data_IF_758229005912
#
_entry.id   IF_758229005912
#
_cell.length_a   1.000
_cell.length_b   1.000
_cell.length_c   1.000
_cell.angle_alpha   90.00
_cell.angle_beta   90.00
_cell.angle_gamma   90.00
#
_symmetry.space_group_name_H-M   'P 1'
#
loop_
_entity.id
_entity.type
_entity.pdbx_description
1 polymer ?
#
# COMPACT_ATOMS: atom_id res chain seq x y z
N UNK A 1 -23.12 7.81 11.33
CA UNK A 1 -21.65 8.23 11.72
C UNK A 1 -21.85 9.92 12.29
N UNK A 2 -22.15 10.28 13.55
CA UNK A 2 -22.49 11.46 14.25
C UNK A 2 -21.00 12.24 13.62
N UNK A 3 -21.45 13.84 13.19
CA UNK A 3 -20.52 14.51 12.55
C UNK A 3 -19.58 15.12 14.45
N UNK A 4 -19.81 14.84 15.47
CA UNK A 4 -19.14 14.78 16.76
C UNK A 4 -17.75 13.91 16.84
N UNK A 5 -18.26 12.36 15.97
CA UNK A 5 -17.36 11.49 15.67
C UNK A 5 -16.23 11.85 14.62
N UNK A 6 -16.81 12.64 14.14
CA UNK A 6 -15.52 12.54 12.60
C UNK A 6 -14.78 13.44 13.18
N UNK A 7 -15.16 14.82 13.69
CA UNK A 7 -14.44 16.04 14.52
C UNK A 7 -13.47 15.70 15.43
N UNK A 8 -13.98 15.05 16.21
CA UNK A 8 -13.07 14.10 17.46
C UNK A 8 -11.85 13.29 16.92
N UNK A 9 -11.97 12.35 15.69
CA UNK A 9 -10.92 11.57 15.24
C UNK A 9 -10.07 13.00 14.19
N UNK A 10 -10.86 13.76 13.70
CA UNK A 10 -10.20 14.74 12.78
C UNK A 10 -9.36 15.64 14.29
N UNK A 11 -9.38 15.89 14.91
CA UNK A 11 -8.51 16.39 16.24
C UNK A 11 -7.53 15.79 16.72
N UNK A 12 -8.00 14.47 17.28
CA UNK A 12 -7.23 13.56 17.47
C UNK A 12 -5.64 13.11 16.74
N UNK A 13 -6.28 13.02 15.01
CA UNK A 13 -5.38 12.94 14.34
C UNK A 13 -4.22 14.38 14.39
N UNK A 14 -4.66 15.14 14.39
CA UNK A 14 -4.22 16.50 14.46
C UNK A 14 -3.12 16.98 15.31
N UNK A 15 -3.89 16.65 16.58
CA UNK A 15 -2.94 16.95 18.08
C UNK A 15 -1.75 15.81 18.08
N UNK A 16 -2.24 14.63 17.82
CA UNK A 16 -1.33 13.36 17.83
C UNK A 16 0.30 13.64 16.93
N UNK A 17 -0.21 13.74 15.46
CA UNK A 17 0.69 14.49 14.65
C UNK A 17 1.40 15.47 14.61
N UNK A 18 0.93 16.01 15.13
CA UNK A 18 1.69 17.43 15.97
C UNK A 18 2.93 17.48 16.79
N UNK A 19 2.05 16.64 17.82
CA UNK A 19 3.07 15.84 19.32
C UNK A 19 4.09 15.07 18.32
N UNK A 20 3.97 14.19 17.74
CA UNK A 20 5.18 13.06 17.27
C UNK A 20 5.96 14.03 16.27
N UNK A 21 5.49 14.76 15.20
CA UNK A 21 6.33 15.73 14.47
C UNK A 21 7.48 16.69 14.97
N UNK A 22 6.46 17.15 16.31
CA UNK A 22 7.67 18.14 17.02
C UNK A 22 8.33 16.77 17.88
N UNK A 23 8.75 15.54 18.36
CA UNK A 23 8.92 15.21 19.27
C UNK A 23 9.82 14.36 18.04
N UNK A 24 9.67 14.27 16.95
CA UNK A 24 11.02 14.02 16.09
C UNK A 24 11.84 15.23 15.40
N UNK A 25 11.62 16.04 15.48
CA UNK A 25 12.58 17.82 14.98
C UNK A 25 13.34 17.58 16.10
N UNK A 26 12.98 17.51 16.86
CA UNK A 26 13.75 17.99 18.45
C UNK A 26 14.74 16.71 18.58
N UNK A 27 14.55 15.26 18.35
CA UNK A 27 15.28 14.54 18.20
C UNK A 27 16.52 14.53 16.92
N UNK A 28 15.96 14.65 15.97
CA UNK A 28 17.13 14.72 14.80
C UNK A 28 17.25 16.01 14.54
N UNK A 29 17.32 17.34 15.68
CA UNK A 29 17.87 18.28 15.73
C UNK A 29 17.59 19.15 13.83
N UNK A 30 16.81 18.86 13.77
CA UNK A 30 16.65 19.31 11.87
C UNK A 30 14.96 19.16 11.56
N UNK A 31 14.27 20.25 10.83
CA UNK A 31 12.86 20.30 10.36
C UNK A 31 12.38 19.06 9.78
N UNK A 32 11.58 18.86 10.10
CA UNK A 32 10.69 17.52 8.94
C UNK A 32 9.78 18.22 7.59
N UNK A 33 9.82 17.51 6.77
CA UNK A 33 9.00 17.72 5.70
C UNK A 33 8.07 18.52 5.99
N UNK A 34 7.25 19.53 5.16
CA UNK A 34 5.49 20.02 5.43
C UNK A 34 4.68 19.04 5.85
N UNK A 35 3.74 18.77 6.15
CA UNK A 35 2.54 17.56 5.96
C UNK A 35 1.84 17.76 4.90
N UNK A 36 2.12 19.04 3.92
CA UNK A 36 1.43 18.99 3.02
C UNK A 36 2.70 18.75 1.39
N UNK A 37 4.02 18.78 1.68
CA UNK A 37 4.89 18.39 0.73
C UNK A 37 4.96 16.67 1.02
N UNK A 38 5.04 16.18 2.25
CA UNK A 38 5.95 15.13 2.12
C UNK A 38 5.52 13.84 1.54
N UNK A 39 4.31 13.77 0.57
CA UNK A 39 4.49 12.42 -0.54
C UNK A 39 5.13 12.73 -1.83
N UNK A 40 5.81 14.06 -1.82
CA UNK A 40 6.51 14.36 -3.31
C UNK A 40 7.48 13.38 -3.72
N UNK A 41 8.40 13.05 -2.61
CA UNK A 41 9.25 11.77 -2.83
C UNK A 41 8.18 10.95 -3.78
N UNK A 42 7.46 10.01 -2.78
CA UNK A 42 6.74 8.95 -3.28
C UNK A 42 6.00 9.54 -4.32
N UNK A 43 5.54 10.43 -5.03
CA UNK A 43 5.12 10.84 -6.37
C UNK A 43 5.87 10.43 -7.31
N UNK A 44 7.15 10.95 -6.72
CA UNK A 44 8.70 10.77 -7.93
C UNK A 44 9.02 9.40 -7.99
N UNK A 45 8.65 9.08 -7.03
CA UNK A 45 9.24 7.48 -7.23
C UNK A 45 8.23 6.54 -8.30
N UNK A 46 6.29 6.85 -7.81
CA UNK A 46 5.53 5.83 -8.18
C UNK A 46 5.38 6.45 -9.45
N UNK A 47 6.27 7.37 -10.51
CA UNK A 47 5.98 7.80 -11.59
C UNK A 47 6.91 7.65 -12.40
N UNK A 48 8.05 7.11 -12.43
CA UNK A 48 9.73 6.25 -12.88
C UNK A 48 8.77 5.06 -13.64
N UNK A 49 8.77 4.84 -14.62
CA UNK A 49 8.37 4.10 -15.24
C UNK A 49 9.48 2.72 -15.80
N UNK A 50 10.61 3.32 -15.86
CA UNK A 50 11.91 2.48 -15.77
C UNK A 50 12.53 1.21 -14.63
N UNK A 51 11.72 2.36 -13.28
CA UNK A 51 11.53 0.72 -12.19
C UNK A 51 9.97 0.39 -11.61
N UNK A 52 9.05 0.83 -13.14
CA UNK A 52 7.52 0.50 -12.98
C UNK A 52 7.19 0.76 -11.34
N UNK A 53 7.40 2.20 -10.61
CA UNK A 53 6.99 3.14 -9.48
C UNK A 53 7.58 2.20 -8.06
N UNK A 54 8.51 1.42 -8.25
CA UNK A 54 9.39 0.84 -7.31
C UNK A 54 10.72 2.17 -6.73
N UNK A 55 10.93 1.89 -5.47
CA UNK A 55 11.98 2.37 -5.29
C UNK A 55 13.05 1.81 -5.98
N UNK A 56 14.09 2.91 -6.26
CA UNK A 56 15.54 3.13 -6.80
C UNK A 56 16.67 4.07 -6.39
N UNK A 57 17.57 3.59 -6.27
CA UNK A 57 19.06 3.96 -5.94
C UNK A 57 18.98 5.24 -6.70
N UNK A 58 18.61 5.60 -8.09
CA UNK A 58 18.64 6.58 -8.82
C UNK A 58 17.90 8.20 -8.02
N UNK A 59 16.28 7.57 -8.26
CA UNK A 59 15.35 8.59 -7.37
C UNK A 59 15.66 8.42 -5.68
N UNK A 60 16.48 7.90 -5.36
CA UNK A 60 16.93 8.01 -3.86
C UNK A 60 18.12 9.45 -4.05
N UNK A 61 19.09 8.86 -4.60
CA UNK A 61 20.07 10.02 -4.55
C UNK A 61 19.24 11.06 -5.17
N UNK A 62 18.72 11.41 -6.40
CA UNK A 62 18.23 12.77 -6.67
C UNK A 62 17.50 13.36 -5.41
N UNK A 63 16.90 12.82 -4.17
CA UNK A 63 16.29 13.08 -3.68
C UNK A 63 17.04 13.60 -2.33
N UNK A 64 18.16 13.14 -2.44
CA UNK A 64 19.19 13.59 -1.30
C UNK A 64 20.19 14.64 -2.02
N UNK A 65 20.26 14.86 -3.48
CA UNK A 65 20.40 16.51 -4.27
C UNK A 65 19.84 17.21 -4.35
N UNK A 66 18.26 17.00 -4.39
CA UNK A 66 17.57 18.06 -3.76
C UNK A 66 17.06 18.51 -2.47
N UNK A 67 17.30 17.78 -1.59
CA UNK A 67 17.48 18.25 -0.36
C UNK A 67 18.55 18.92 0.20
N UNK A 68 20.15 18.31 -0.14
CA UNK A 68 21.26 18.74 0.08
C UNK A 68 21.26 20.24 -0.68
N UNK A 69 20.78 20.37 -2.15
CA UNK A 69 20.74 21.76 -3.02
C UNK A 69 20.09 22.55 -2.10
N UNK A 70 19.00 22.44 -1.62
CA UNK A 70 17.71 23.22 -1.42
C UNK A 70 18.33 23.89 0.59
N UNK A 71 18.98 22.75 0.63
CA UNK A 71 19.13 23.20 2.20
C UNK A 71 17.83 22.91 3.56
N UNK A 72 17.11 22.10 2.30
CA UNK A 72 15.49 22.09 3.30
C UNK A 72 15.12 20.84 2.56
N UNK A 73 14.02 20.28 3.74
CA UNK A 73 13.31 18.62 3.73
C UNK A 73 12.48 19.12 2.80
N UNK A 74 11.42 19.93 3.05
CA UNK A 74 10.23 20.39 2.26
C UNK A 74 10.63 20.90 0.78
N UNK A 75 11.21 21.82 0.92
CA UNK A 75 11.28 22.40 -0.72
C UNK A 75 12.28 21.48 -1.62
N UNK A 76 13.25 19.90 -0.93
CA UNK A 76 13.61 19.18 -1.55
C UNK A 76 12.58 17.98 -2.03
N UNK A 77 11.13 17.99 -1.13
CA UNK A 77 10.16 17.18 -1.51
C UNK A 77 9.09 18.10 -2.77
N UNK A 78 9.21 19.27 -1.95
CA UNK A 78 8.67 19.99 -3.61
C UNK A 78 9.22 19.84 -4.52
N UNK A 79 10.31 19.76 -5.08
CA UNK A 79 11.20 19.26 -6.85
C UNK A 79 11.12 17.92 -6.94
N UNK A 80 10.92 16.92 -5.86
CA UNK A 80 10.31 15.48 -6.24
C UNK A 80 9.29 15.88 -6.77
N UNK A 81 7.81 16.32 -6.08
CA UNK A 81 7.03 16.47 -6.93
C UNK A 81 6.69 17.40 -7.70
N UNK A 82 7.24 18.15 -8.47
CA UNK A 82 7.80 18.55 -9.87
C UNK A 82 7.99 17.48 -10.85
N UNK A 83 9.08 17.11 -9.98
CA UNK A 83 9.96 15.90 -11.37
C UNK A 83 8.66 14.46 -11.13
N UNK A 84 7.73 14.47 -10.08
CA UNK A 84 6.85 13.61 -10.14
C UNK A 84 5.86 13.69 -11.74
N UNK A 85 5.23 14.70 -11.71
CA UNK A 85 4.42 15.56 -12.35
C UNK A 85 4.78 15.95 -13.91
N UNK A 86 6.41 16.39 -13.88
CA UNK A 86 6.92 16.09 -15.20
C UNK A 86 7.23 15.01 -15.66
N UNK A 87 7.07 13.71 -15.14
CA UNK A 87 7.38 12.15 -15.71
C UNK A 87 6.00 12.08 -16.04
N UNK A 88 4.80 12.46 -15.58
CA UNK A 88 3.60 12.28 -16.11
C UNK A 88 2.93 13.12 -17.41
N UNK A 89 3.33 14.37 -17.16
CA UNK A 89 2.77 14.86 -18.36
C UNK A 89 3.67 15.10 -19.53
N UNK A 90 5.29 14.32 -19.64
CA UNK A 90 6.13 13.52 -20.30
C UNK A 90 5.97 12.07 -21.01
N UNK A 91 4.90 11.61 -20.29
CA UNK A 91 4.44 9.98 -20.64
C UNK A 91 3.02 10.29 -21.56
N UNK A 92 3.01 9.39 -22.60
CA UNK A 92 2.15 9.13 -23.59
C UNK A 92 1.07 8.21 -22.72
N UNK A 93 0.15 7.99 -23.13
CA UNK A 93 -0.57 7.14 -22.19
C UNK A 93 -0.70 5.95 -22.61
N UNK A 94 -0.06 5.35 -23.45
CA UNK A 94 0.28 3.69 -22.79
C UNK A 94 1.38 3.36 -22.29
N UNK A 95 2.24 4.34 -21.98
CA UNK A 95 3.14 4.29 -20.85
C UNK A 95 2.82 4.44 -19.40
N UNK A 96 1.78 5.58 -19.46
CA UNK A 96 1.14 5.47 -17.83
C UNK A 96 0.02 4.18 -17.58
N UNK A 97 -0.54 3.46 -18.91
CA UNK A 97 -1.04 2.47 -18.81
C UNK A 97 -0.30 1.42 -18.11
N UNK A 98 0.76 1.23 -18.66
CA UNK A 98 1.74 0.05 -18.76
C UNK A 98 1.97 -0.05 -17.07
N UNK A 99 2.96 1.65 -16.58
CA UNK A 99 2.93 1.34 -15.32
C UNK A 99 1.67 1.31 -14.01
N UNK A 100 0.86 1.65 -14.54
CA UNK A 100 -0.50 1.16 -13.57
C UNK A 100 -0.45 -0.28 -13.66
N UNK A 101 -0.48 -1.08 -14.77
CA UNK A 101 -0.87 -2.56 -14.77
C UNK A 101 0.54 -3.10 -14.12
N UNK A 102 1.67 -2.84 -14.04
CA UNK A 102 2.76 -3.24 -13.29
C UNK A 102 2.76 -3.17 -12.27
N UNK A 103 2.28 -1.80 -11.78
CA UNK A 103 2.49 -1.38 -10.15
C UNK A 103 1.34 -2.08 -9.45
N UNK A 104 0.49 -2.26 -10.24
CA UNK A 104 -0.64 -3.46 -9.80
C UNK A 104 -0.26 -4.70 -9.10
N UNK A 105 0.40 -5.28 -10.51
CA UNK A 105 1.01 -6.45 -10.00
C UNK A 105 1.98 -7.00 -9.17
N UNK A 106 2.84 -6.05 -9.08
CA UNK A 106 3.67 -6.09 -8.04
C UNK A 106 3.08 -5.78 -6.19
N UNK A 107 1.88 -4.62 -6.71
CA UNK A 107 1.36 -4.64 -5.28
C UNK A 107 0.69 -6.01 -4.84
N UNK A 108 -0.32 -6.30 -5.72
CA UNK A 108 -1.39 -7.30 -5.33
C UNK A 108 -1.00 -8.66 -5.88
N UNK A 109 0.06 -9.35 -6.61
CA UNK A 109 0.43 -9.79 -7.62
C UNK A 109 0.91 -11.26 -6.68
N UNK A 110 1.65 -11.33 -5.58
CA UNK A 110 1.92 -12.10 -4.14
C UNK A 110 1.88 -11.27 -3.13
N UNK A 111 2.23 -12.47 -2.06
CA UNK A 111 2.63 -11.88 -0.34
C UNK A 111 3.61 -12.07 -0.14
N UNK A 112 4.75 -12.44 -1.40
CA UNK A 112 5.92 -12.79 -1.00
C UNK A 112 6.61 -12.29 0.14
N UNK A 113 6.61 -10.40 0.22
CA UNK A 113 7.48 -9.58 0.95
C UNK A 113 8.40 -10.17 1.99
N UNK A 114 7.74 -10.17 2.86
CA UNK A 114 8.57 -10.65 4.50
C UNK A 114 9.45 -12.20 3.51
N UNK A 115 8.73 -13.11 3.65
CA UNK A 115 9.84 -14.51 3.03
C UNK A 115 11.15 -13.86 2.34
N UNK A 116 10.67 -12.86 0.97
CA UNK A 116 11.77 -12.76 -0.06
C UNK A 116 13.30 -12.10 1.05
N UNK A 117 12.40 -10.94 1.98
CA UNK A 117 13.63 -10.33 2.93
C UNK A 117 13.94 -11.22 3.96
N UNK A 118 13.76 -12.18 4.81
CA UNK A 118 14.38 -13.21 5.31
C UNK A 118 15.12 -13.93 4.66
N UNK A 119 14.91 -14.80 2.92
CA UNK A 119 15.68 -15.12 2.23
C UNK A 119 16.99 -14.67 2.58
N UNK A 120 16.71 -12.64 1.47
CA UNK A 120 17.84 -11.99 1.25
C UNK A 120 18.79 -11.88 2.41
N UNK A 121 17.87 -11.47 3.80
CA UNK A 121 19.02 -11.21 5.26
C UNK A 121 19.90 -12.38 5.67
N UNK A 122 18.83 -13.64 5.52
CA UNK A 122 20.01 -14.81 5.89
C UNK A 122 21.05 -15.09 5.06
N UNK A 123 20.62 -15.24 3.91
CA UNK A 123 21.60 -15.28 2.99
C UNK A 123 22.80 -14.20 2.99
N UNK A 124 22.28 -13.19 3.09
CA UNK A 124 23.95 -12.15 3.62
C UNK A 124 24.34 -12.41 4.73
N UNK A 125 24.08 -12.90 5.80
CA UNK A 125 24.44 -13.38 7.16
C UNK A 125 25.35 -14.82 6.83
N UNK A 126 25.23 -15.50 5.84
CA UNK A 126 25.92 -16.50 6.03
C UNK A 126 24.87 -18.29 6.38
N UNK A 127 23.99 -17.48 7.23
CA UNK A 127 23.03 -18.22 8.10
C UNK A 127 21.80 -19.21 7.28
N UNK A 128 21.83 -19.36 6.04
CA UNK A 128 20.91 -19.53 5.10
C UNK A 128 21.37 -20.90 4.78
N UNK A 129 20.62 -22.25 6.18
CA UNK A 129 20.86 -23.46 5.94
C UNK A 129 19.64 -24.49 4.73
N UNK A 130 20.38 -25.26 4.13
CA UNK A 130 18.76 -25.88 3.39
C UNK A 130 17.74 -26.21 4.19
N UNK A 131 17.57 -26.41 5.56
CA UNK A 131 16.36 -26.60 6.48
C UNK A 131 15.96 -24.98 6.64
N UNK A 132 16.09 -24.06 6.35
CA UNK A 132 15.51 -22.95 6.54
C UNK A 132 14.82 -22.61 5.07
N UNK A 133 15.90 -22.98 4.19
CA UNK A 133 15.63 -22.35 2.48
C UNK A 133 14.08 -23.27 2.55
N UNK A 134 13.88 -24.44 2.59
CA UNK A 134 13.04 -25.66 2.30
C UNK A 134 11.55 -24.88 3.73
N UNK A 135 11.60 -24.43 4.43
CA UNK A 135 10.78 -23.62 5.74
C UNK A 135 10.33 -22.46 4.54
N UNK A 136 11.05 -21.41 4.12
CA UNK A 136 10.44 -20.46 3.82
C UNK A 136 10.13 -20.85 2.44
N UNK A 137 10.53 -21.57 1.81
CA UNK A 137 9.62 -22.00 0.52
C UNK A 137 8.07 -22.39 0.28
N UNK A 138 7.88 -23.38 1.81
CA UNK A 138 6.57 -23.87 1.99
C UNK A 138 5.87 -22.39 2.50
N UNK A 139 6.13 -21.76 3.41
CA UNK A 139 6.12 -20.86 3.57
C UNK A 139 6.00 -20.10 2.61
N UNK A 140 6.04 -19.80 1.61
CA UNK A 140 6.02 -18.94 0.45
C UNK A 140 4.81 -19.43 -0.29
N UNK A 141 4.58 -20.71 -0.78
CA UNK A 141 3.73 -20.98 -1.08
C UNK A 141 2.20 -21.00 -0.58
N UNK A 142 2.35 -21.61 0.50
CA UNK A 142 1.07 -21.18 1.95
C UNK A 142 0.17 -19.85 1.66
N UNK A 143 1.67 -18.88 1.77
CA UNK A 143 1.17 -17.16 2.18
C UNK A 143 0.46 -17.16 0.33
N UNK A 144 0.75 -17.50 -0.65
CA UNK A 144 0.37 -16.82 -1.67
C UNK A 144 -1.15 -17.78 -1.48
N UNK A 145 -1.18 -19.52 -1.31
CA UNK A 145 -2.63 -19.89 -1.20
C UNK A 145 -3.92 -19.36 -0.23
N UNK A 146 -3.12 -18.82 0.25
CA UNK A 146 -3.98 -17.84 1.52
C UNK A 146 -4.53 -16.75 1.54
N UNK A 147 -3.22 -15.73 0.89
CA UNK A 147 -3.46 -14.53 0.11
C UNK A 147 -4.38 -14.47 -1.26
N UNK A 148 -4.40 -15.40 -2.02
CA UNK A 148 -5.46 -15.56 -2.94
C UNK A 148 -6.60 -16.15 -2.32
N UNK A 149 -6.96 -16.74 -2.06
CA UNK A 149 -8.37 -17.30 -1.10
C UNK A 149 -9.18 -16.02 -0.41
N UNK A 150 -8.25 -14.99 0.49
CA UNK A 150 -8.51 -13.87 1.07
C UNK A 150 -8.80 -12.86 -0.71
N UNK A 151 -8.07 -12.72 -1.44
CA UNK A 151 -8.21 -11.76 -2.62
C UNK A 151 -9.88 -12.29 -3.17
N UNK A 152 -9.55 -13.94 -3.51
CA UNK A 152 -10.86 -14.33 -4.10
C UNK A 152 -12.10 -13.98 -3.12
N UNK A 153 -12.27 -14.10 -2.16
CA UNK A 153 -13.54 -14.26 -1.34
C UNK A 153 -13.61 -12.69 -0.53
N UNK A 154 -13.04 -11.39 -0.77
CA UNK A 154 -13.49 -10.44 -0.48
C UNK A 154 -13.87 -10.09 -2.16
N UNK A 155 -13.43 -10.22 -3.39
CA UNK A 155 -14.07 -9.94 -4.65
C UNK A 155 -15.27 -10.32 -4.42
N UNK A 156 -15.38 -11.83 -4.24
CA UNK A 156 -16.99 -11.88 -4.43
C UNK A 156 -18.18 -11.32 -2.98
N UNK A 157 -17.76 -11.12 -1.92
CA UNK A 157 -18.16 -10.15 -1.27
C UNK A 157 -18.22 -8.78 -1.68
N UNK A 158 -17.68 -8.30 -2.34
CA UNK A 158 -17.80 -7.17 -2.66
C UNK A 158 -19.29 -6.96 -3.87
N UNK A 159 -19.30 -8.06 -4.58
CA UNK A 159 -20.16 -8.09 -5.37
C UNK A 159 -21.72 -8.65 -4.59
N UNK A 160 -21.36 -9.39 -3.99
CA UNK A 160 -22.79 -9.10 -2.45
C UNK A 160 -23.41 -8.12 -2.30
N UNK A 161 -22.35 -7.42 -1.78
CA UNK A 161 -22.56 -5.89 -0.82
C UNK A 161 -23.15 -4.87 -2.36
N UNK A 162 -22.40 -5.12 -3.25
CA UNK A 162 -23.25 -4.02 -4.61
C UNK A 162 -24.77 -4.71 -4.72
N UNK A 163 -24.86 -5.79 -4.63
CA UNK A 163 -26.05 -6.38 -4.42
C UNK A 163 -27.30 -5.54 -3.28
N UNK A 164 -26.64 -5.74 -2.21
CA UNK A 164 -27.31 -5.43 -0.93
C UNK A 164 -27.58 -3.75 -0.74
N UNK A 165 -28.56 -2.98 -1.53
CA UNK A 165 -28.60 -1.70 -1.10
C UNK A 165 -28.54 -1.19 0.01
N UNK A 166 -28.89 -2.35 0.97
CA UNK A 166 -28.75 -1.66 2.79
C UNK A 166 -27.51 -2.00 3.59
N UNK A 167 -26.90 -2.73 3.34
CA UNK A 167 -25.31 -2.90 4.18
C UNK A 167 -24.28 -1.95 4.20
N UNK A 168 -25.07 -0.70 4.32
CA UNK A 168 -24.14 0.58 3.89
C UNK A 168 -22.84 0.24 4.94
N UNK A 169 -22.76 -0.35 5.67
CA UNK A 169 -21.60 -0.31 6.94
C UNK A 169 -19.87 -0.82 6.05
N UNK A 170 -20.54 -1.91 5.44
CA UNK A 170 -19.28 -2.34 4.81
C UNK A 170 -18.56 -1.52 4.23
N UNK A 171 -19.60 -0.91 3.40
CA UNK A 171 -18.69 0.16 2.39
C UNK A 171 -17.70 0.68 2.72
N UNK A 172 -17.03 1.62 3.95
CA UNK A 172 -15.90 1.58 4.47
C UNK A 172 -14.74 0.58 4.43
N UNK A 173 -14.88 -0.91 4.15
CA UNK A 173 -14.07 -1.74 4.02
C UNK A 173 -13.48 -1.70 2.82
N UNK A 174 -14.36 -1.67 1.91
CA UNK A 174 -14.34 -1.57 0.29
C UNK A 174 -14.26 -0.45 -0.07
N UNK A 175 -14.23 0.97 0.75
CA UNK A 175 -13.54 1.84 0.15
C UNK A 175 -12.04 2.33 0.30
N UNK A 176 -11.77 1.74 1.67
CA UNK A 176 -10.43 1.58 2.26
C UNK A 176 -9.63 0.85 1.28
N UNK A 177 -9.92 -0.49 0.94
CA UNK A 177 -9.42 -1.23 -0.45
C UNK A 177 -9.10 -0.31 -1.21
N UNK A 178 -10.44 0.03 -2.10
CA UNK A 178 -9.97 1.37 -3.44
C UNK A 178 -9.14 2.28 -2.84
N UNK A 179 -9.48 2.63 -2.31
CA UNK A 179 -8.14 3.94 -1.53
C UNK A 179 -6.84 3.37 -1.37
N UNK A 180 -6.51 3.04 -1.01
CA UNK A 180 -5.14 2.29 -1.15
C UNK A 180 -5.17 1.57 -2.37
N UNK A 181 -5.65 0.89 -3.06
CA UNK A 181 -5.30 0.86 -5.09
C UNK A 181 -4.93 2.06 -5.66
N UNK A 182 -6.20 3.19 -6.01
CA UNK A 182 -6.30 4.17 -5.81
C UNK A 182 -4.29 5.27 -5.61
N UNK A 183 -4.17 4.91 -4.37
CA UNK A 183 -3.21 5.52 -3.41
C UNK A 183 -1.85 5.17 -4.45
N UNK A 184 -1.46 4.01 -4.50
CA UNK A 184 -0.41 3.22 -5.14
C UNK A 184 -0.40 3.47 -6.34
N UNK A 185 -1.52 4.46 -7.72
CA UNK A 185 -1.68 4.57 -8.81
C UNK A 185 -0.66 5.32 -8.99
N UNK A 186 -0.38 6.31 -8.11
CA UNK A 186 0.23 7.49 -8.33
C UNK A 186 1.93 7.74 -7.71
N UNK A 187 1.35 6.99 -6.00
CA UNK A 187 2.69 7.19 -5.48
C UNK A 187 3.68 5.88 -5.52
N UNK A 188 4.55 5.75 -5.06
CA UNK A 188 5.41 4.40 -4.83
C UNK A 188 5.11 3.28 -4.31
N UNK A 189 4.87 2.56 -5.19
CA UNK A 189 4.21 0.64 -4.77
C UNK A 189 5.92 -0.76 -4.26
N UNK A 190 5.41 -0.95 -3.79
CA UNK A 190 6.11 -2.01 -3.21
C UNK A 190 5.22 -3.37 -2.85
N UNK A 191 5.53 -4.33 -2.92
CA UNK A 191 4.71 -5.83 -2.79
C UNK A 191 4.21 -5.97 -0.34
N UNK A 192 5.16 -5.08 -0.18
CA UNK A 192 5.27 -4.79 1.67
C UNK A 192 3.72 -3.77 2.05
N UNK A 193 3.26 -3.03 0.77
CA UNK A 193 1.97 -2.14 1.32
C UNK A 193 0.72 -2.80 0.82
N UNK A 194 0.46 -4.09 0.75
CA UNK A 194 -0.42 -4.60 0.79
C UNK A 194 -1.08 -5.10 2.75
N UNK A 195 0.16 -5.35 3.37
CA UNK A 195 0.22 -5.89 4.41
C UNK A 195 -0.98 -5.30 5.32
N UNK A 196 -1.18 -3.81 5.57
CA UNK A 196 -2.06 -3.16 6.12
C UNK A 196 -3.71 -3.58 5.65
N UNK A 197 -3.76 -3.93 4.52
CA UNK A 197 -5.41 -4.04 4.11
C UNK A 197 -5.38 -6.07 4.12
N UNK A 198 -4.27 -6.15 4.35
CA UNK A 198 -5.08 -7.74 4.39
C UNK A 198 -5.72 -7.95 5.60
N UNK A 199 -5.70 -7.53 6.74
CA UNK A 199 -6.86 -7.73 7.60
C UNK A 199 -8.25 -7.46 7.28
N UNK A 200 -8.55 -6.18 6.61
CA UNK A 200 -9.74 -6.27 6.01
C UNK A 200 -10.17 -7.10 4.69
N UNK A 201 -9.24 -7.76 4.32
CA UNK A 201 -9.80 -8.81 3.04
C UNK A 201 -10.13 -9.73 3.96
N UNK A 202 -9.55 -10.51 4.83
CA UNK A 202 -9.43 -11.41 6.08
C UNK A 202 -11.06 -10.94 6.47
N UNK A 203 -11.37 -10.54 6.96
CA UNK A 203 -13.05 -9.68 7.20
C UNK A 203 -13.78 -9.93 6.15
N UNK A 204 -13.66 -9.52 5.22
CA UNK A 204 -14.76 -9.45 3.82
C UNK A 204 -14.42 -10.29 3.71
N UNK A 205 -13.45 -11.78 3.16
CA UNK A 205 -13.27 -12.55 2.66
C UNK A 205 -14.11 -13.92 3.63
N UNK A 206 -13.96 -13.71 4.89
CA UNK A 206 -15.15 -14.74 5.78
C UNK A 206 -16.41 -14.35 5.39
N UNK A 207 -16.92 -13.11 5.50
CA UNK A 207 -18.50 -12.44 4.94
C UNK A 207 -18.72 -13.47 4.00
N UNK A 208 -18.02 -13.01 3.13
CA UNK A 208 -17.94 -13.84 2.13
C UNK A 208 -18.20 -15.34 1.61
N UNK A 209 -17.54 -16.11 2.52
CA UNK A 209 -17.68 -17.61 2.41
C UNK A 209 -18.89 -18.07 3.32
N UNK A 210 -19.26 -16.92 4.30
CA UNK A 210 -20.45 -17.18 5.34
C UNK A 210 -21.58 -16.98 4.00
N UNK A 211 -21.52 -16.01 3.31
CA UNK A 211 -22.61 -15.66 2.67
C UNK A 211 -22.77 -16.83 1.33
N UNK A 212 -22.33 -17.10 0.71
CA UNK A 212 -21.97 -18.52 -0.10
C UNK A 212 -22.45 -19.60 0.57
N UNK A 213 -22.49 -20.06 1.63
CA UNK A 213 -22.69 -20.91 2.65
C UNK A 213 -24.19 -20.48 2.78
N UNK A 214 -24.85 -20.09 3.84
CA UNK A 214 -25.86 -19.70 3.65
C UNK A 214 -26.80 -19.46 1.92
N UNK A 215 -26.39 -18.87 1.33
CA UNK A 215 -27.38 -19.56 -0.39
C UNK A 215 -27.18 -20.74 -0.50
N UNK A 216 -26.20 -21.70 -0.19
CA UNK A 216 -26.11 -23.15 -0.75
C UNK A 216 -27.10 -23.68 0.27
N UNK A 217 -27.30 -23.27 1.48
CA UNK A 217 -28.14 -24.03 2.36
C UNK A 217 -29.74 -23.72 1.85
N UNK A 218 -29.95 -22.05 1.36
CA UNK A 218 -31.60 -21.97 1.23
C UNK A 218 -31.72 -22.69 -0.34
N UNK A 219 -30.77 -22.98 -1.18
CA UNK A 219 -31.13 -23.76 -2.89
C UNK A 219 -31.11 -25.54 -2.28
N UNK A 220 -31.02 -25.88 -0.73
CA UNK A 220 -31.10 -26.95 -0.98
C UNK A 220 -32.55 -27.08 -0.14
N UNK A 221 -32.85 -26.45 0.53
CA UNK A 221 -34.16 -26.60 0.88
C UNK A 221 -35.38 -26.06 -0.13
N UNK A 222 -35.09 -25.53 -1.28
CA UNK A 222 -36.39 -25.26 -2.34
C UNK A 222 -36.28 -26.30 -3.41
#
# INVERSE_FOLDING_TARGET
MKYTTIIFIIISYITMSTIMSNYVTRAISKPIASKSSAFGYSLMIGTNEKYNGQWNSDDYRNFFDYSDKLKSATNGQKACFYKGIERIYNSNFREIINLFFNKYKILWGNSNFAIDFNYIFLSEQGELNNNINVVLKNSKILGNVFYFICVLFTFIESLFIYSRKSQKEYYILVLLLIGTMITHVFLEVQNRYQYHILPVMCILGVIGIYNILCKLEDVKHN
#
